data_IF_475647955036
#
_entry.id   IF_475647955036
#
_cell.length_a   1.000
_cell.length_b   1.000
_cell.length_c   1.000
_cell.angle_alpha   90.00
_cell.angle_beta   90.00
_cell.angle_gamma   90.00
#
_symmetry.space_group_name_H-M   'P 1'
#
loop_
_entity.id
_entity.type
_entity.pdbx_description
1 polymer ?
#
# COMPACT_ATOMS: atom_id res chain seq x y z
N UNK A 1 8.22 -0.82 -15.63
CA UNK A 1 6.41 -0.16 -16.90
C UNK A 1 5.75 -1.02 -17.08
N UNK A 2 5.42 -2.14 -15.88
CA UNK A 2 4.64 -3.16 -16.11
C UNK A 2 3.02 -3.06 -15.46
N UNK A 3 3.00 -2.21 -14.30
CA UNK A 3 2.01 -2.01 -13.67
C UNK A 3 0.60 -1.65 -14.56
N UNK A 4 -0.56 -1.82 -14.93
CA UNK A 4 -1.69 -1.49 -15.13
C UNK A 4 -1.78 -0.11 -14.49
N UNK A 5 -2.52 0.72 -15.12
CA UNK A 5 -2.90 2.35 -15.17
C UNK A 5 -3.36 2.29 -13.28
N UNK A 6 -3.93 1.46 -12.81
CA UNK A 6 -4.45 1.51 -11.70
C UNK A 6 -3.61 1.43 -10.48
N UNK A 7 -2.98 0.34 -10.98
CA UNK A 7 -1.80 0.30 -10.01
C UNK A 7 -0.90 0.94 -9.04
N UNK A 8 -0.33 1.10 -8.00
CA UNK A 8 1.21 1.18 -7.64
C UNK A 8 2.12 0.30 -7.11
N UNK A 9 3.24 -0.02 -7.27
CA UNK A 9 4.37 -1.20 -6.44
C UNK A 9 4.55 -0.19 -4.99
N UNK A 10 4.35 -1.10 -3.71
CA UNK A 10 4.41 -0.96 -2.81
C UNK A 10 5.99 -1.35 -2.24
N UNK A 11 6.98 -1.23 -1.79
CA UNK A 11 8.30 -1.75 -1.08
C UNK A 11 7.22 -2.41 -0.05
N UNK A 12 7.87 -3.52 0.47
CA UNK A 12 7.57 -4.99 1.36
C UNK A 12 7.17 -3.85 2.67
N UNK A 13 8.30 -3.10 3.29
CA UNK A 13 8.47 -2.83 4.10
C UNK A 13 7.79 -1.44 4.99
N UNK A 14 7.40 -0.81 3.47
CA UNK A 14 6.24 0.23 3.75
C UNK A 14 4.74 -0.35 3.83
N UNK A 15 4.72 -1.27 2.64
CA UNK A 15 3.52 -2.41 3.24
C UNK A 15 3.06 -2.85 4.49
N UNK A 16 3.92 -3.57 4.86
CA UNK A 16 3.71 -3.94 6.27
C UNK A 16 3.55 -2.65 7.77
N UNK A 17 4.41 -1.85 7.90
CA UNK A 17 4.36 -0.48 8.72
C UNK A 17 3.05 -0.09 7.93
N UNK A 18 2.06 0.16 7.36
CA UNK A 18 1.19 0.83 7.12
C UNK A 18 -0.39 -0.32 6.83
N UNK A 19 -0.08 -1.61 6.80
CA UNK A 19 -1.21 -2.34 7.00
C UNK A 19 -0.70 -3.46 8.36
N UNK A 20 -0.23 -3.16 9.23
CA UNK A 20 0.48 -3.81 9.95
C UNK A 20 -0.81 -4.43 10.75
N UNK A 21 -1.66 -3.34 11.00
CA UNK A 21 -3.21 -4.28 12.18
C UNK A 21 -3.80 -5.09 11.45
N UNK A 22 -3.85 -4.90 10.12
CA UNK A 22 -4.31 -5.46 9.21
C UNK A 22 -4.25 -6.94 9.00
N UNK A 23 -2.81 -7.02 8.58
CA UNK A 23 -1.88 -7.98 8.73
C UNK A 23 -2.09 -8.68 10.14
N UNK A 24 -2.00 -8.33 11.53
CA UNK A 24 -2.04 -8.51 12.96
C UNK A 24 -3.71 -9.76 13.10
N UNK A 25 -4.47 -8.93 12.41
CA UNK A 25 -5.67 -9.19 12.18
C UNK A 25 -5.87 -11.00 11.39
N UNK A 26 -5.38 -10.87 9.90
CA UNK A 26 -5.22 -12.07 8.92
C UNK A 26 -4.43 -13.33 9.54
N UNK A 27 -3.08 -12.62 10.34
CA UNK A 27 -2.04 -13.73 11.17
C UNK A 27 -3.24 -14.50 12.08
N UNK A 28 -3.84 -13.85 12.95
CA UNK A 28 -4.73 -14.25 14.10
C UNK A 28 -6.01 -14.87 13.49
N UNK A 29 -7.17 -14.56 12.33
CA UNK A 29 -8.13 -15.09 11.79
C UNK A 29 -7.67 -16.58 11.05
N UNK A 30 -6.21 -16.55 10.85
CA UNK A 30 -6.55 -17.99 9.74
C UNK A 30 -5.37 -18.76 10.99
N UNK A 31 -5.63 -18.59 11.97
CA UNK A 31 -4.59 -19.63 12.96
C UNK A 31 -3.11 -19.60 13.19
N UNK A 32 -2.76 -18.63 12.38
CA UNK A 32 -1.31 -19.02 12.31
C UNK A 32 -0.23 -17.91 13.73
N UNK A 33 -1.28 -17.20 14.33
CA UNK A 33 -0.97 -16.25 15.57
C UNK A 33 -2.16 -16.59 16.57
N UNK A 34 -1.85 -17.32 17.69
CA UNK A 34 -2.51 -17.51 18.88
C UNK A 34 -2.89 -15.92 19.45
N UNK A 35 -2.40 -15.15 19.34
CA UNK A 35 -2.71 -13.60 19.70
C UNK A 35 -1.65 -12.61 19.18
N UNK A 36 -1.90 -11.22 19.99
CA UNK A 36 -1.02 -9.97 19.04
C UNK A 36 0.41 -9.99 19.90
N UNK A 37 0.72 -10.37 20.31
CA UNK A 37 2.29 -10.90 21.17
C UNK A 37 3.21 -11.85 19.82
N UNK A 38 2.63 -12.78 19.46
CA UNK A 38 2.95 -13.59 18.40
C UNK A 38 3.06 -13.29 17.21
N UNK A 39 1.48 -12.83 16.88
CA UNK A 39 1.28 -12.00 15.55
C UNK A 39 2.81 -10.96 15.25
N UNK A 40 2.99 -10.12 15.90
CA UNK A 40 3.68 -9.37 16.30
C UNK A 40 5.38 -9.72 16.09
N UNK A 41 5.54 -11.12 16.66
CA UNK A 41 6.42 -11.80 16.60
C UNK A 41 7.03 -12.35 15.23
N UNK A 42 5.91 -13.13 14.55
CA UNK A 42 6.28 -13.46 12.79
C UNK A 42 6.21 -12.14 12.11
N UNK A 43 5.76 -11.39 12.51
CA UNK A 43 6.02 -9.77 11.56
C UNK A 43 7.57 -9.48 11.51
N UNK A 44 7.79 -9.69 12.77
CA UNK A 44 9.41 -8.96 12.85
C UNK A 44 10.51 -10.26 12.46
N UNK A 45 10.11 -11.36 12.97
CA UNK A 45 10.93 -12.38 12.00
C UNK A 45 10.79 -12.58 10.40
N UNK A 46 10.32 -11.69 10.27
CA UNK A 46 9.68 -12.00 8.45
C UNK A 46 9.34 -13.35 8.02
N UNK A 47 8.38 -13.90 8.74
CA UNK A 47 8.45 -15.09 8.46
C UNK A 47 7.56 -14.77 6.72
N UNK A 48 7.87 -16.13 5.80
CA UNK A 48 7.19 -16.41 4.73
C UNK A 48 5.73 -15.87 4.42
N UNK A 49 4.77 -16.35 5.37
CA UNK A 49 3.32 -16.24 5.58
C UNK A 49 2.96 -14.89 5.50
N UNK A 50 3.46 -14.02 6.13
CA UNK A 50 3.65 -12.88 6.47
C UNK A 50 3.14 -12.19 5.45
N UNK A 51 4.04 -12.45 4.43
CA UNK A 51 3.75 -11.60 2.90
C UNK A 51 2.75 -12.41 2.28
N UNK A 52 2.03 -13.51 2.46
CA UNK A 52 1.09 -14.05 1.47
C UNK A 52 -0.26 -13.40 2.42
N UNK A 53 -0.70 -12.74 3.53
CA UNK A 53 -1.34 -12.78 3.98
C UNK A 53 -1.42 -11.21 4.34
N UNK A 54 -0.11 -10.05 3.64
CA UNK A 54 0.23 -9.00 3.20
C UNK A 54 -0.51 -8.65 1.81
N UNK A 55 0.00 -9.88 0.66
CA UNK A 55 -0.66 -9.75 -0.40
C UNK A 55 -2.22 -9.80 -0.32
N UNK A 56 -3.01 -10.37 0.26
CA UNK A 56 -4.04 -10.70 0.22
C UNK A 56 -4.65 -9.58 1.03
N UNK A 57 -4.24 -8.68 1.90
CA UNK A 57 -5.15 -7.58 2.49
C UNK A 57 -5.04 -6.44 1.77
N UNK A 58 -3.87 -6.57 1.23
CA UNK A 58 -3.53 -5.47 0.33
C UNK A 58 -4.50 -5.37 -0.88
N UNK A 59 -5.16 -6.75 -1.56
CA UNK A 59 -6.68 -6.82 -2.70
C UNK A 59 -7.58 -6.16 -2.00
N UNK A 60 -7.51 -6.17 -0.77
CA UNK A 60 -8.92 -5.40 -0.01
C UNK A 60 -8.96 -3.88 -0.18
N UNK A 61 -7.41 -3.28 -0.01
CA UNK A 61 -6.95 -2.32 0.65
C UNK A 61 -6.41 -0.94 -0.64
N UNK A 62 -7.36 -0.17 -1.31
CA UNK A 62 -6.89 1.07 -2.04
C UNK A 62 -5.96 1.64 -1.07
N UNK A 63 -4.92 2.55 -1.85
CA UNK A 63 -4.00 3.50 -1.03
C UNK A 63 -4.16 4.82 -1.85
N UNK A 64 -3.79 5.93 -1.30
CA UNK A 64 -3.64 7.27 -1.83
C UNK A 64 -2.54 7.43 -2.14
N UNK A 65 -1.71 7.79 -3.52
CA UNK A 65 -0.67 8.25 -3.52
C UNK A 65 -0.65 9.85 -3.66
N UNK A 66 0.21 10.49 -3.06
CA UNK A 66 0.36 12.59 -2.93
C UNK A 66 2.01 12.56 -3.72
N UNK A 67 1.21 13.96 -4.14
CA UNK A 67 3.24 14.27 -4.40
C UNK A 67 2.80 15.74 -4.24
N UNK A 68 3.79 16.41 -2.86
CA UNK A 68 4.04 17.47 -2.69
C UNK A 68 4.72 18.62 -3.75
N UNK A 69 4.52 19.80 -4.03
CA UNK A 69 3.02 20.12 -3.70
C UNK A 69 1.67 20.26 -4.31
N UNK A 70 0.56 19.87 -3.62
CA UNK A 70 -0.52 19.16 -4.13
C UNK A 70 -1.37 20.70 -5.24
N UNK A 71 -1.30 20.49 -6.29
CA UNK A 71 -1.73 21.74 -6.86
C UNK A 71 -3.60 22.10 -7.46
N UNK A 72 -3.67 20.77 -7.30
CA UNK A 72 -5.15 20.27 -7.84
C UNK A 72 -5.59 19.05 -7.96
N UNK A 73 -7.28 18.14 -8.06
CA UNK A 73 -6.88 17.26 -7.51
C UNK A 73 -6.19 16.14 -7.99
N UNK A 74 -6.15 15.80 -9.30
CA UNK A 74 -5.01 14.61 -9.82
C UNK A 74 -3.58 15.01 -8.68
N UNK A 75 -3.20 15.48 -8.17
CA UNK A 75 -2.24 15.38 -7.35
C UNK A 75 -2.42 14.19 -6.68
N UNK A 76 -3.23 13.85 -5.91
CA UNK A 76 -3.96 12.66 -4.83
C UNK A 76 -4.92 11.81 -5.83
N UNK A 77 -4.41 10.52 -5.87
CA UNK A 77 -4.79 9.58 -6.57
C UNK A 77 -5.05 8.33 -6.20
N UNK A 78 -5.80 7.27 -6.39
CA UNK A 78 -6.09 5.91 -5.26
C UNK A 78 -5.62 4.78 -6.47
N UNK A 79 -4.92 4.45 -5.62
CA UNK A 79 -4.76 2.96 -6.54
C UNK A 79 -4.63 2.08 -5.93
N UNK A 80 -4.64 0.57 -6.78
CA UNK A 80 -4.41 -0.59 -6.32
C UNK A 80 -3.18 -1.05 -5.49
N UNK A 81 -2.61 -1.09 -4.49
CA UNK A 81 -1.24 -1.59 -4.33
C UNK A 81 -0.86 -2.91 -4.66
N UNK A 82 0.42 -3.15 -5.58
CA UNK A 82 1.13 -4.39 -5.18
C UNK A 82 2.31 -4.39 -4.37
N UNK A 83 2.59 -5.99 -4.44
CA UNK A 83 3.89 -5.76 -3.61
C UNK A 83 5.66 -5.33 -4.50
N UNK A 84 6.47 -5.11 -4.66
CA UNK A 84 7.84 -4.93 -5.42
C UNK A 84 8.72 -5.18 -4.46
N UNK A 85 9.36 -5.60 -4.76
CA UNK A 85 11.29 -5.42 -4.16
C UNK A 85 11.95 -4.20 -4.42
N UNK A 86 12.68 -3.66 -3.67
CA UNK A 86 13.43 -2.89 -2.96
C UNK A 86 12.99 -1.70 -2.26
N UNK A 87 13.31 -0.41 -2.13
CA UNK A 87 12.66 0.19 -1.50
C UNK A 87 11.98 2.06 -1.98
N UNK A 88 11.58 1.91 -3.26
CA UNK A 88 11.03 2.98 -4.04
C UNK A 88 9.84 2.55 -4.36
N UNK A 89 8.83 3.17 -4.11
CA UNK A 89 7.11 3.22 -4.86
C UNK A 89 7.65 3.50 -6.05
N UNK A 90 6.49 2.85 -7.18
CA UNK A 90 6.88 2.06 -8.21
C UNK A 90 5.41 3.18 -9.05
N UNK A 91 5.60 3.69 -9.70
CA UNK A 91 4.29 5.10 -10.07
C UNK A 91 4.25 4.57 -11.89
N UNK A 92 2.97 4.52 -11.90
CA UNK A 92 2.22 4.29 -13.66
C UNK A 92 3.07 5.55 -14.45
N UNK A 93 3.69 5.30 -15.57
CA UNK A 93 4.41 6.43 -16.11
C UNK A 93 3.68 7.45 -16.77
N UNK A 94 2.30 7.02 -16.90
CA UNK A 94 0.94 7.66 -17.75
C UNK A 94 0.17 8.73 -16.48
N UNK A 95 0.67 8.08 -15.09
CA UNK A 95 0.21 9.17 -14.24
C UNK A 95 0.87 10.29 -13.64
N UNK A 96 2.36 10.43 -14.16
CA UNK A 96 3.14 11.45 -13.52
C UNK A 96 2.82 12.86 -13.80
N UNK A 97 1.95 12.81 -15.05
CA UNK A 97 1.35 14.23 -15.65
C UNK A 97 0.59 15.18 -14.40
N UNK A 98 0.31 14.03 -13.91
CA UNK A 98 -1.17 14.09 -12.76
C UNK A 98 -0.41 14.97 -11.51
N UNK A 99 0.43 14.15 -11.04
CA UNK A 99 1.60 14.30 -10.24
C UNK A 99 2.78 15.41 -10.12
N UNK A 100 2.49 16.01 -11.66
CA UNK A 100 4.14 16.72 -12.01
C UNK A 100 5.59 16.17 -11.74
N UNK A 101 5.40 14.95 -11.75
CA UNK A 101 6.24 14.36 -11.25
C UNK A 101 7.26 13.84 -12.25
N UNK A 102 8.66 13.68 -11.67
CA UNK A 102 10.02 13.39 -12.76
C UNK A 102 10.55 12.19 -11.37
N UNK A 103 11.55 11.18 -11.87
CA UNK A 103 12.41 10.50 -11.19
C UNK A 103 13.79 10.79 -10.53
N UNK A 104 13.71 12.35 -10.98
CA UNK A 104 15.38 12.21 -10.24
C UNK A 104 15.50 12.11 -8.37
N UNK A 105 14.54 12.09 -7.99
CA UNK A 105 14.55 12.30 -6.57
C UNK A 105 12.95 12.35 -5.81
N UNK A 106 12.23 12.59 -6.54
CA UNK A 106 10.82 13.22 -6.43
C UNK A 106 10.29 12.09 -5.39
N UNK A 107 9.84 12.48 -4.14
CA UNK A 107 9.24 11.56 -3.19
C UNK A 107 7.35 11.81 -3.08
N UNK A 108 7.09 10.30 -2.83
CA UNK A 108 5.17 10.59 -2.17
C UNK A 108 4.77 10.53 -1.25
N UNK A 109 3.93 10.81 -0.41
CA UNK A 109 3.47 9.90 0.87
C UNK A 109 2.13 9.02 0.46
N UNK A 110 2.27 8.27 0.87
CA UNK A 110 1.15 6.99 0.62
C UNK A 110 -0.05 6.79 1.88
N UNK A 111 -1.66 6.92 2.07
CA UNK A 111 -2.41 7.30 2.95
C UNK A 111 -3.53 5.36 2.93
N UNK A 112 -3.32 5.60 3.79
CA UNK A 112 -4.48 4.01 3.48
C UNK A 112 -5.66 4.78 4.41
N UNK A 113 -6.94 4.81 3.64
CA UNK A 113 -8.58 4.87 3.43
C UNK A 113 -9.25 3.91 4.70
N UNK A 114 -9.59 3.83 5.96
CA UNK A 114 -9.45 3.02 7.61
C UNK A 114 -10.98 2.71 7.16
N UNK A 115 -11.96 3.70 6.71
CA UNK A 115 -13.37 3.32 6.66
C UNK A 115 -13.81 2.43 5.54
N UNK A 116 -15.01 2.17 5.70
CA UNK A 116 -15.70 1.55 4.05
C UNK A 116 -16.15 2.53 2.78
N UNK A 117 -16.57 3.77 3.56
CA UNK A 117 -16.73 4.85 3.39
C UNK A 117 -15.77 5.67 2.24
N UNK A 118 -14.41 5.40 2.68
CA UNK A 118 -13.61 6.03 2.82
C UNK A 118 -12.75 5.21 1.74
N UNK A 119 -12.47 4.12 1.67
CA UNK A 119 -12.03 3.40 0.89
C UNK A 119 -13.28 2.79 -0.41
N UNK A 120 -14.85 3.20 -0.49
CA UNK A 120 -15.36 3.47 -1.36
C UNK A 120 -15.13 4.28 -2.27
N UNK A 121 -15.04 5.50 -1.48
CA UNK A 121 -14.63 7.03 -2.47
C UNK A 121 -13.53 6.88 -2.99
N UNK A 122 -12.31 6.36 -2.44
CA UNK A 122 -11.11 6.00 -2.97
C UNK A 122 -11.47 5.15 -4.29
N UNK A 123 -12.20 4.42 -4.30
CA UNK A 123 -12.17 3.48 -5.99
C UNK A 123 -13.03 4.01 -6.76
N UNK A 124 -14.26 5.00 -6.38
CA UNK A 124 -15.03 5.56 -7.12
C UNK A 124 -14.99 6.88 -7.36
N UNK A 125 -14.18 7.78 -7.05
CA UNK A 125 -13.93 9.03 -7.40
C UNK A 125 -12.65 9.55 -7.49
#
# INVERSE_FOLDING_TARGET
PSLSLHQCGLPREIAIELLQTFVIRGLIRQHVASNIGIAKSKIREKEPIVWEILQEVMQGHPVLLNRAPTLHRLGIQAFQPILVEGSAICLHPLVCKGFNADFDGDQMAVHVPLSLEAQAEARLL
#
